data_IF_676600524555
#
_entry.id   IF_676600524555
#
_cell.length_a   1.000
_cell.length_b   1.000
_cell.length_c   1.000
_cell.angle_alpha   90.00
_cell.angle_beta   90.00
_cell.angle_gamma   90.00
#
_symmetry.space_group_name_H-M   'P 1'
#
loop_
_entity.id
_entity.type
_entity.pdbx_description
1 polymer ?
#
# COMPACT_ATOMS: atom_id res chain seq x y z
N UNK A 1 10.29 24.84 27.77
CA UNK A 1 10.88 24.54 25.99
C UNK A 1 10.88 22.68 25.98
N UNK A 2 12.69 22.82 26.58
CA UNK A 2 12.88 21.02 26.34
C UNK A 2 11.77 20.18 26.79
N UNK A 3 10.59 20.35 27.77
CA UNK A 3 10.05 19.04 27.91
C UNK A 3 8.91 18.74 27.31
N UNK A 4 8.57 20.11 26.35
CA UNK A 4 7.32 20.45 25.57
C UNK A 4 7.71 19.32 24.06
N UNK A 5 8.96 19.39 23.55
CA UNK A 5 9.92 19.09 22.66
C UNK A 5 10.06 17.45 22.84
N UNK A 6 10.55 17.21 23.92
CA UNK A 6 10.76 15.82 24.12
C UNK A 6 8.98 15.01 23.57
N UNK A 7 7.73 15.79 24.39
CA UNK A 7 6.46 15.16 24.58
C UNK A 7 5.62 15.30 22.89
N UNK A 8 6.42 16.12 21.99
CA UNK A 8 5.72 16.61 20.82
C UNK A 8 6.59 14.97 19.94
N UNK A 9 7.97 14.94 20.27
CA UNK A 9 8.93 13.54 19.69
C UNK A 9 7.84 12.23 20.18
N UNK A 10 8.02 12.00 21.57
CA UNK A 10 7.13 11.08 21.69
C UNK A 10 5.38 10.64 21.24
N UNK A 11 4.55 11.91 21.02
CA UNK A 11 3.36 11.63 20.16
C UNK A 11 3.42 11.14 19.05
N UNK A 12 4.50 11.33 18.02
CA UNK A 12 4.57 11.32 16.76
C UNK A 12 5.52 10.11 16.32
N UNK A 13 6.13 9.68 17.45
CA UNK A 13 6.77 7.89 17.56
C UNK A 13 5.77 7.14 17.91
N UNK A 14 4.57 7.73 18.71
CA UNK A 14 3.43 7.01 18.87
C UNK A 14 2.60 6.48 18.12
N UNK A 15 2.31 7.95 17.06
CA UNK A 15 1.46 7.80 15.78
C UNK A 15 2.07 6.35 14.32
N UNK A 16 3.64 6.68 14.54
CA UNK A 16 3.99 5.38 13.94
C UNK A 16 3.92 4.28 14.50
N UNK A 17 3.91 3.82 15.94
CA UNK A 17 3.44 2.56 16.63
C UNK A 17 2.30 2.28 15.91
N UNK A 18 1.20 2.93 15.90
CA UNK A 18 -0.12 3.03 16.02
C UNK A 18 -0.48 2.23 14.92
N UNK A 19 0.14 3.07 13.62
CA UNK A 19 0.46 2.32 12.64
C UNK A 19 0.88 1.13 11.95
N UNK A 20 1.98 0.79 12.73
CA UNK A 20 2.61 -0.44 12.67
C UNK A 20 1.22 -1.76 13.09
N UNK A 21 0.98 -1.14 14.62
CA UNK A 21 -0.43 -1.89 15.02
C UNK A 21 -1.79 -2.31 14.32
N UNK A 22 -1.60 -1.45 13.84
CA UNK A 22 -3.43 -1.28 13.03
C UNK A 22 -3.04 -2.18 11.47
N UNK A 23 -1.90 -1.96 11.25
CA UNK A 23 -1.13 -2.87 9.65
C UNK A 23 -1.24 -4.21 10.21
N UNK A 24 -0.77 -4.69 11.35
CA UNK A 24 -0.66 -6.24 11.58
C UNK A 24 -2.22 -6.17 12.14
N UNK A 25 -3.28 -5.87 12.75
CA UNK A 25 -4.28 -5.91 13.05
C UNK A 25 -5.31 -6.36 11.79
N UNK A 26 -4.85 -5.61 10.94
CA UNK A 26 -5.68 -5.44 9.24
C UNK A 26 -5.27 -6.48 8.80
N UNK A 27 -3.39 -7.14 8.77
CA UNK A 27 -3.71 -8.76 8.37
C UNK A 27 -4.29 -10.03 8.98
N UNK A 28 -4.11 -9.64 10.05
CA UNK A 28 -4.77 -10.74 11.09
C UNK A 28 -6.39 -11.16 10.79
N UNK A 29 -7.15 -9.50 10.38
CA UNK A 29 -8.35 -9.51 10.21
C UNK A 29 -9.10 -10.01 8.65
N UNK A 30 -8.04 -9.68 7.46
CA UNK A 30 -8.09 -10.52 6.51
C UNK A 30 -7.61 -11.85 6.36
N UNK A 31 -6.76 -12.00 7.25
CA UNK A 31 -6.81 -13.67 7.11
C UNK A 31 -7.87 -14.40 8.01
N UNK A 32 -8.57 -14.02 9.04
CA UNK A 32 -9.54 -14.04 9.08
C UNK A 32 -11.22 -13.89 8.87
N UNK A 33 -11.31 -13.00 7.92
CA UNK A 33 -12.32 -13.21 6.87
C UNK A 33 -12.06 -13.81 5.92
N UNK A 34 -11.12 -13.83 5.24
CA UNK A 34 -11.09 -14.30 3.37
C UNK A 34 -10.44 -15.93 3.94
N UNK A 35 -11.31 -16.95 3.83
CA UNK A 35 -11.38 -18.45 3.80
C UNK A 35 -10.14 -18.60 3.21
N UNK A 36 -9.33 -19.61 3.10
CA UNK A 36 -8.24 -20.12 2.75
C UNK A 36 -7.17 -19.22 2.25
N UNK A 37 -7.20 -17.93 2.66
CA UNK A 37 -6.21 -16.71 1.85
C UNK A 37 -5.12 -17.68 1.83
N UNK A 38 -4.37 -18.28 2.90
CA UNK A 38 -2.71 -18.79 2.51
C UNK A 38 -2.75 -20.12 1.79
N UNK A 39 -3.64 -20.93 1.25
CA UNK A 39 -3.88 -22.12 0.27
C UNK A 39 -3.59 -21.02 -1.09
N UNK A 40 -4.31 -20.20 -0.86
CA UNK A 40 -4.68 -19.13 -2.64
C UNK A 40 -3.28 -18.47 -2.65
N UNK A 41 -2.55 -18.13 -1.46
CA UNK A 41 -1.83 -17.46 -1.54
C UNK A 41 -0.17 -18.42 -2.55
N UNK A 42 -0.45 -19.90 -1.51
CA UNK A 42 0.76 -20.50 -1.87
C UNK A 42 0.43 -21.20 -3.12
N UNK A 43 -0.50 -21.18 -3.68
CA UNK A 43 -1.08 -21.61 -5.41
C UNK A 43 -0.89 -20.39 -6.03
N UNK A 44 -0.64 -19.36 -5.80
CA UNK A 44 -0.46 -17.95 -6.87
C UNK A 44 1.25 -17.67 -6.53
N UNK A 45 2.10 -18.29 -5.92
CA UNK A 45 2.81 -18.37 -6.03
C UNK A 45 3.80 -19.72 -6.93
N UNK A 46 2.98 -20.80 -6.43
CA UNK A 46 3.49 -21.93 -7.33
C UNK A 46 2.67 -21.72 -8.83
N UNK A 47 1.62 -21.06 -9.34
CA UNK A 47 1.64 -20.99 -10.35
C UNK A 47 2.42 -20.06 -11.47
N UNK A 48 3.31 -19.39 -10.88
CA UNK A 48 4.01 -18.56 -11.79
C UNK A 48 4.89 -19.48 -12.76
N UNK A 49 4.77 -19.22 -14.49
CA UNK A 49 5.43 -19.37 -15.36
C UNK A 49 6.38 -18.65 -15.82
N UNK A 50 7.27 -18.89 -16.78
CA UNK A 50 8.04 -18.04 -17.64
C UNK A 50 6.85 -17.38 -18.62
N UNK A 51 6.47 -16.44 -18.75
CA UNK A 51 6.22 -16.10 -20.47
C UNK A 51 7.17 -15.26 -21.18
N UNK A 52 6.65 -15.40 -22.64
CA UNK A 52 7.79 -14.73 -23.74
C UNK A 52 6.55 -13.76 -24.36
N UNK A 53 7.27 -12.69 -23.49
CA UNK A 53 6.90 -10.99 -23.87
C UNK A 53 6.97 -10.79 -25.23
N UNK A 54 8.13 -10.82 -25.74
CA UNK A 54 8.90 -10.67 -26.97
C UNK A 54 10.02 -12.04 -27.19
N UNK A 55 10.33 -11.66 -28.28
CA UNK A 55 11.79 -13.20 -29.07
C UNK A 55 12.76 -13.21 -27.47
N UNK A 56 13.28 -11.76 -26.81
CA UNK A 56 14.09 -11.86 -25.84
C UNK A 56 14.04 -11.28 -24.56
N UNK A 57 12.51 -11.55 -24.42
CA UNK A 57 11.96 -10.63 -23.10
C UNK A 57 11.15 -12.51 -22.37
N UNK A 58 11.74 -13.05 -21.53
CA UNK A 58 11.32 -13.96 -20.34
C UNK A 58 10.57 -13.31 -19.46
N UNK A 59 9.55 -12.75 -19.31
CA UNK A 59 8.59 -12.80 -17.42
C UNK A 59 8.09 -13.76 -16.39
N UNK A 60 8.49 -13.91 -15.68
CA UNK A 60 7.56 -14.47 -14.38
C UNK A 60 6.16 -13.99 -14.67
N UNK A 61 4.70 -15.14 -15.04
CA UNK A 61 3.63 -14.56 -14.71
C UNK A 61 2.82 -15.43 -14.04
N UNK A 62 1.79 -15.07 -13.40
CA UNK A 62 0.89 -16.15 -12.86
C UNK A 62 0.44 -17.11 -14.37
N UNK A 63 -0.02 -18.37 -14.37
CA UNK A 63 -0.48 -18.50 -15.89
C UNK A 63 -2.08 -18.75 -15.03
N UNK A 64 -2.88 -18.71 -14.35
CA UNK A 64 -3.97 -18.22 -13.86
C UNK A 64 -4.49 -16.86 -13.28
N UNK A 65 -5.98 -16.57 -13.33
CA UNK A 65 -6.00 -15.13 -12.41
C UNK A 65 -6.21 -15.70 -11.18
N UNK A 66 -6.14 -15.18 -9.72
CA UNK A 66 -6.20 -15.18 -8.60
C UNK A 66 -6.79 -14.27 -7.44
N UNK A 67 -8.33 -14.53 -7.95
CA UNK A 67 -8.73 -13.07 -7.67
C UNK A 67 -9.08 -13.30 -5.95
N UNK A 68 -8.64 -14.42 -5.48
CA UNK A 68 -8.76 -14.11 -4.10
C UNK A 68 -7.48 -13.43 -3.27
N UNK A 69 -6.09 -13.30 -3.99
CA UNK A 69 -5.31 -12.76 -3.47
C UNK A 69 -5.85 -11.63 -3.92
N UNK A 70 -5.76 -11.52 -5.09
CA UNK A 70 -5.69 -9.60 -5.67
C UNK A 70 -7.10 -9.08 -4.58
N UNK A 71 -8.26 -9.43 -4.60
CA UNK A 71 -8.90 -8.61 -3.78
C UNK A 71 -8.70 -8.66 -1.95
N UNK A 72 -7.83 -9.50 -1.77
CA UNK A 72 -7.81 -9.57 -0.20
C UNK A 72 -6.59 -8.29 0.04
N UNK A 73 -5.68 -8.18 -0.85
CA UNK A 73 -4.56 -7.01 -1.40
C UNK A 73 -5.19 -5.82 -1.87
N UNK A 74 -6.29 -5.77 -2.40
CA UNK A 74 -7.01 -4.77 -2.65
C UNK A 74 -7.61 -3.97 -1.47
N UNK A 75 -8.64 -4.57 -0.19
CA UNK A 75 -9.05 -4.27 0.56
C UNK A 75 -7.64 -3.88 1.70
N UNK A 76 -6.55 -4.96 1.65
CA UNK A 76 -5.84 -4.17 2.34
C UNK A 76 -5.13 -3.05 2.23
N UNK A 77 -4.82 -2.88 1.05
CA UNK A 77 -4.74 -1.46 0.17
C UNK A 77 -5.32 0.03 0.46
N UNK A 78 -7.15 -0.78 0.81
CA UNK A 78 -8.15 0.83 0.39
C UNK A 78 -8.15 0.88 2.15
N UNK A 79 -8.55 -0.01 2.60
CA UNK A 79 -8.42 0.08 4.29
C UNK A 79 -7.60 0.52 5.10
N UNK A 80 -5.95 0.18 4.64
CA UNK A 80 -4.80 0.86 5.24
C UNK A 80 -4.61 2.40 4.82
N UNK A 81 -4.89 2.09 3.45
CA UNK A 81 -5.05 4.10 2.49
C UNK A 81 -6.12 5.13 3.67
N UNK A 82 -6.99 4.31 4.25
CA UNK A 82 -7.79 5.50 4.27
C UNK A 82 -7.69 5.28 6.17
N UNK A 83 -7.01 4.78 6.83
CA UNK A 83 -6.45 4.73 7.70
C UNK A 83 -5.43 5.69 8.07
N UNK A 84 -4.63 5.73 6.55
CA UNK A 84 -3.53 6.31 6.73
C UNK A 84 -3.63 8.29 6.83
N UNK A 85 -4.93 8.33 6.11
CA UNK A 85 -5.71 9.54 6.00
C UNK A 85 -6.21 10.47 7.70
N UNK A 86 -6.45 9.29 8.03
CA UNK A 86 -6.52 9.41 9.48
C UNK A 86 -5.69 9.50 10.32
N UNK A 87 -4.68 8.94 10.36
CA UNK A 87 -3.27 9.34 10.67
C UNK A 87 -2.76 10.73 10.21
N UNK A 88 -2.66 11.62 9.20
CA UNK A 88 -1.90 12.67 8.44
C UNK A 88 -3.21 13.56 8.86
N UNK A 89 -4.49 13.23 9.53
CA UNK A 89 -5.08 14.12 10.27
C UNK A 89 -4.47 14.55 11.59
N UNK A 90 -4.54 13.69 11.93
CA UNK A 90 -4.03 13.39 13.45
C UNK A 90 -2.65 14.57 13.29
N UNK A 91 -1.59 14.09 12.50
CA UNK A 91 -0.20 14.48 12.18
C UNK A 91 -0.38 16.18 12.25
N UNK A 92 -1.82 16.75 11.80
CA UNK A 92 -1.97 18.08 11.51
C UNK A 92 -2.28 18.51 12.74
N UNK A 93 -3.25 17.94 13.55
CA UNK A 93 -3.67 18.09 15.21
C UNK A 93 -2.84 18.21 15.73
N UNK A 94 -1.39 17.43 16.00
CA UNK A 94 -0.32 17.35 16.43
C UNK A 94 0.79 18.45 16.12
N UNK A 95 0.71 19.50 15.22
CA UNK A 95 1.64 20.29 14.49
C UNK A 95 3.15 19.23 14.58
N UNK A 96 2.85 18.02 13.75
CA UNK A 96 3.94 17.04 13.45
C UNK A 96 4.78 17.95 11.98
N UNK A 97 5.72 17.53 12.35
CA UNK A 97 7.31 18.04 11.08
C UNK A 97 6.57 17.77 9.95
N UNK A 98 6.67 18.67 8.70
CA UNK A 98 6.25 18.66 7.40
C UNK A 98 6.68 17.67 6.56
N UNK A 99 7.73 17.02 7.05
CA UNK A 99 8.60 16.02 6.74
C UNK A 99 7.50 14.49 6.58
N UNK A 100 6.92 14.57 8.22
CA UNK A 100 6.48 13.55 8.18
C UNK A 100 4.70 13.27 7.99
N UNK A 101 4.60 14.39 7.37
CA UNK A 101 3.44 14.80 7.07
C UNK A 101 3.10 14.47 5.44
N UNK A 102 4.13 15.07 4.50
CA UNK A 102 4.46 14.81 3.01
C UNK A 102 4.95 13.00 3.24
N UNK A 103 5.63 12.31 4.11
CA UNK A 103 5.63 11.13 3.84
C UNK A 103 4.37 9.95 3.80
N UNK A 104 3.51 10.50 5.19
CA UNK A 104 2.17 10.21 5.39
C UNK A 104 1.21 10.24 4.01
N UNK A 105 1.37 11.17 3.38
CA UNK A 105 0.69 11.32 1.85
C UNK A 105 1.23 11.08 1.21
N UNK A 106 2.44 10.70 0.42
CA UNK A 106 3.29 9.95 -0.11
C UNK A 106 2.61 8.09 0.23
N UNK A 107 2.21 7.95 1.02
CA UNK A 107 1.77 6.61 1.79
C UNK A 107 0.20 6.44 1.12
N UNK A 108 -0.16 7.23 1.70
CA UNK A 108 -2.23 7.14 1.31
C UNK A 108 -2.20 7.28 -0.19
N UNK A 109 -1.32 8.26 -1.47
CA UNK A 109 -1.30 8.12 -2.60
C UNK A 109 -0.88 6.43 -3.05
N UNK A 110 0.05 6.34 -2.83
CA UNK A 110 0.43 4.90 -2.88
C UNK A 110 -0.74 3.51 -2.64
N UNK A 111 -1.35 3.59 -1.52
CA UNK A 111 -1.84 2.72 -1.10
C UNK A 111 -2.71 2.84 -1.86
N UNK A 112 -4.03 3.88 -2.23
CA UNK A 112 -5.22 4.39 -2.96
C UNK A 112 -4.99 3.85 -4.63
N UNK A 113 -3.70 4.14 -4.79
CA UNK A 113 -3.24 3.66 -6.64
C UNK A 113 -2.92 2.31 -6.48
N UNK A 114 -2.58 1.61 -5.67
CA UNK A 114 -2.41 0.34 -5.74
C UNK A 114 -3.65 -0.40 -5.52
N UNK A 115 -4.42 0.10 -4.50
CA UNK A 115 -5.89 -0.42 -4.67
C UNK A 115 -6.71 -0.24 -5.64
N UNK A 116 -6.56 0.78 -6.86
CA UNK A 116 -7.09 0.77 -7.81
C UNK A 116 -6.81 -0.04 -8.83
N UNK A 117 -5.00 -0.29 -9.26
CA UNK A 117 -4.39 -1.19 -9.99
C UNK A 117 -4.82 -2.63 -9.67
N UNK A 118 -4.94 -3.33 -8.44
CA UNK A 118 -6.01 -4.42 -8.34
C UNK A 118 -6.97 -4.48 -8.49
N UNK A 119 -7.90 -3.65 -7.89
CA UNK A 119 -9.50 -3.64 -9.07
C UNK A 119 -9.50 -3.65 -10.15
N UNK A 120 -8.71 -3.23 -11.09
CA UNK A 120 -8.31 -3.77 -12.61
C UNK A 120 -7.99 -4.51 -12.68
N UNK A 121 -7.49 -5.72 -11.79
CA UNK A 121 -6.87 -6.71 -12.35
C UNK A 121 -7.86 -7.49 -11.75
N UNK A 122 -8.30 -7.52 -10.80
CA UNK A 122 -9.88 -8.32 -10.35
C UNK A 122 -10.77 -8.62 -11.17
N UNK A 123 -11.06 -7.37 -12.34
CA UNK A 123 -11.59 -7.27 -13.11
C UNK A 123 -11.25 -7.61 -14.43
N UNK A 124 -10.33 -8.19 -14.96
CA UNK A 124 -9.84 -8.72 -15.79
C UNK A 124 -9.47 -7.15 -16.72
N UNK A 125 -9.53 -6.23 -16.07
CA UNK A 125 -9.43 -4.72 -17.45
C UNK A 125 -7.77 -4.73 -17.31
N UNK A 126 -6.88 -5.09 -16.73
CA UNK A 126 -5.52 -5.06 -17.10
C UNK A 126 -5.15 -6.56 -16.74
N UNK A 127 -4.15 -6.94 -17.27
CA UNK A 127 -2.71 -8.12 -17.19
C UNK A 127 -2.09 -8.12 -15.93
N UNK A 128 -1.57 -9.10 -15.49
CA UNK A 128 -0.44 -8.71 -14.62
C UNK A 128 0.53 -8.09 -14.98
N UNK A 129 1.11 -7.98 -16.20
CA UNK A 129 2.02 -7.33 -16.37
C UNK A 129 1.45 -5.46 -16.52
N UNK A 130 0.34 -5.30 -16.72
CA UNK A 130 -0.43 -4.36 -16.72
C UNK A 130 -0.06 -3.91 -15.48
N UNK A 131 -0.78 -4.74 -14.14
CA UNK A 131 -0.48 -4.41 -12.88
C UNK A 131 0.74 -4.05 -12.17
N UNK A 132 1.68 -4.34 -12.92
CA UNK A 132 3.29 -4.09 -12.44
C UNK A 132 3.77 -2.87 -13.13
N UNK A 133 3.31 -2.58 -13.80
CA UNK A 133 3.71 -1.26 -14.80
C UNK A 133 2.56 -0.45 -13.54
N UNK A 134 1.27 -0.91 -13.43
CA UNK A 134 0.33 0.21 -12.27
C UNK A 134 1.32 0.28 -11.14
N UNK A 135 2.39 -0.70 -10.39
CA UNK A 135 2.60 -0.83 -9.23
C UNK A 135 4.36 0.57 -9.01
N UNK A 136 4.68 0.17 -10.29
CA UNK A 136 5.95 1.37 -10.47
C UNK A 136 5.38 2.96 -10.89
N UNK A 137 4.31 2.96 -11.69
CA UNK A 137 3.46 4.38 -11.52
C UNK A 137 3.16 4.96 -9.93
N UNK A 138 2.68 3.84 -9.74
CA UNK A 138 2.14 4.02 -8.04
C UNK A 138 3.44 4.41 -7.12
N UNK A 139 4.59 4.13 -7.36
CA UNK A 139 5.90 4.79 -6.34
C UNK A 139 6.09 5.83 -6.81
N UNK A 140 6.24 6.12 -8.28
CA UNK A 140 6.40 7.19 -8.98
C UNK A 140 5.51 8.50 -8.38
N UNK A 141 4.48 8.25 -8.26
CA UNK A 141 3.20 8.98 -7.96
C UNK A 141 3.50 9.48 -6.91
N UNK A 142 3.91 8.64 -5.63
CA UNK A 142 3.96 8.60 -4.20
C UNK A 142 5.10 9.79 -4.08
N UNK A 143 6.30 9.39 -5.05
CA UNK A 143 7.39 10.05 -4.53
C UNK A 143 7.18 11.69 -5.66
N UNK A 144 6.34 11.86 -6.64
CA UNK A 144 5.73 13.12 -6.60
C UNK A 144 5.34 13.57 -5.90
N UNK A 145 4.09 13.19 -5.36
CA UNK A 145 3.32 13.69 -4.40
C UNK A 145 4.04 14.17 -3.08
N UNK A 146 4.45 13.15 -2.52
CA UNK A 146 5.66 13.80 -1.42
C UNK A 146 6.59 14.72 -1.44
N UNK A 147 6.57 15.21 -2.83
CA UNK A 147 7.91 16.14 -2.60
C UNK A 147 7.11 17.65 -3.42
N UNK A 148 5.71 17.51 -3.70
CA UNK A 148 5.22 18.68 -3.60
C UNK A 148 4.40 19.25 -2.76
N UNK A 149 4.07 18.10 -1.43
CA UNK A 149 3.76 18.77 -0.71
C UNK A 149 4.94 19.39 0.49
N UNK A 150 5.98 18.69 0.32
CA UNK A 150 7.64 19.51 0.85
C UNK A 150 7.90 20.71 0.52
N UNK A 151 7.19 21.15 -0.71
CA UNK A 151 7.50 22.34 -1.63
C UNK A 151 6.63 23.57 -1.28
N UNK A 152 5.32 23.34 -1.10
CA UNK A 152 3.74 24.00 -0.97
C UNK A 152 3.86 24.40 0.49
N UNK A 153 4.53 23.93 1.46
CA UNK A 153 4.46 24.05 2.94
C UNK A 153 6.07 24.00 3.39
#
# INVERSE_FOLDING_TARGET
MVNEERRRRERTNMLGLVSFGFFLILLGVLWSVTPNLTEEIVDFFKDFQLVHLTEHVILPAPAHSHPVVYTAAMWFCLVFGAFQVVILVLRFVFYDSLRRKADTFSGVVFWFTISFFLQMLVNDAIGWFGFIGGLIISAGAAVIAGSLVKLLW
#
